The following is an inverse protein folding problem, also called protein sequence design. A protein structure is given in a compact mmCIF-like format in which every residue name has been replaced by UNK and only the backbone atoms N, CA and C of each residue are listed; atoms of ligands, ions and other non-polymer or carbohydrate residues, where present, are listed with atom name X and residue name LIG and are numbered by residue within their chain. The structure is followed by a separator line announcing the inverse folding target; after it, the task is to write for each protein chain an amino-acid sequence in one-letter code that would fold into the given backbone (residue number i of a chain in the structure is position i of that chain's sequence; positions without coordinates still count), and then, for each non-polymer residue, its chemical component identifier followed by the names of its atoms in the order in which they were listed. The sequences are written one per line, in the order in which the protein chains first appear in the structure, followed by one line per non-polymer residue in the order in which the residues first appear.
data_IF_094317111678
#
_entry.id   IF_094317111678
#
_cell.length_a   1.000
_cell.length_b   1.000
_cell.length_c   1.000
_cell.angle_alpha   90.00
_cell.angle_beta   90.00
_cell.angle_gamma   90.00
#
_symmetry.space_group_name_H-M   'P 1'
#
loop_
_entity.id
_entity.type
_entity.pdbx_description
1 polymer ?
#
# COMPACT_ATOMS: atom_id res chain seq x y z
N UNK A 1 -6.96 4.54 -29.45
CA UNK A 1 -7.55 5.40 -28.58
C UNK A 1 -6.90 4.89 -27.29
N UNK A 2 -7.16 5.58 -25.87
CA UNK A 2 -6.64 5.41 -25.20
C UNK A 2 -6.84 3.83 -24.39
N UNK A 3 -6.48 2.98 -24.11
CA UNK A 3 -6.88 1.87 -23.49
C UNK A 3 -7.58 2.01 -22.08
N UNK A 4 -8.95 1.61 -21.87
CA UNK A 4 -9.67 2.08 -20.89
C UNK A 4 -10.18 0.55 -20.38
N UNK A 5 -10.28 0.98 -19.15
CA UNK A 5 -10.45 -0.25 -18.05
C UNK A 5 -12.04 -0.65 -18.20
N UNK A 6 -12.19 -1.95 -17.86
CA UNK A 6 -13.73 -2.54 -17.50
C UNK A 6 -14.09 -2.22 -16.18
N UNK A 7 -15.30 -1.86 -15.88
CA UNK A 7 -15.68 -1.85 -14.70
C UNK A 7 -15.40 -2.44 -13.54
N UNK A 8 -15.27 -4.09 -14.21
CA UNK A 8 -14.94 -5.19 -12.95
C UNK A 8 -12.98 -4.61 -12.70
N UNK A 9 -12.57 -4.63 -13.86
CA UNK A 9 -10.77 -4.77 -13.78
C UNK A 9 -10.37 -3.41 -13.14
N UNK A 10 -11.29 -2.12 -13.66
CA UNK A 10 -10.68 -1.36 -12.79
C UNK A 10 -10.92 -0.95 -11.28
N UNK A 11 -12.03 -1.42 -10.59
CA UNK A 11 -12.20 -2.02 -9.42
C UNK A 11 -11.04 -2.84 -8.82
N UNK A 12 -10.85 -4.16 -9.28
CA UNK A 12 -10.05 -4.82 -8.86
C UNK A 12 -8.43 -4.15 -9.07
N UNK A 13 -8.47 -3.65 -10.40
CA UNK A 13 -6.84 -2.93 -9.90
C UNK A 13 -6.70 -1.74 -9.29
N UNK A 14 -7.79 -1.12 -8.79
CA UNK A 14 -7.69 -0.34 -7.54
C UNK A 14 -7.62 -0.92 -5.97
N UNK A 15 -8.19 -2.00 -6.28
CA UNK A 15 -8.35 -2.99 -4.50
C UNK A 15 -6.21 -3.15 -5.05
N UNK A 16 -5.92 -3.84 -5.97
CA UNK A 16 -4.44 -4.43 -5.89
C UNK A 16 -3.49 -3.22 -5.79
N UNK A 17 -4.28 -2.11 -5.97
CA UNK A 17 -3.07 -0.72 -5.29
C UNK A 17 -3.31 -0.59 -3.91
N UNK A 18 -4.61 -0.71 -3.50
CA UNK A 18 -4.57 -0.32 -1.96
C UNK A 18 -4.28 -1.64 -1.25
N UNK A 19 -4.54 -2.44 -1.80
CA UNK A 19 -3.96 -3.66 -0.79
C UNK A 19 -2.85 -4.18 -1.16
N UNK A 20 -1.74 -3.93 -0.36
CA UNK A 20 -0.13 -4.45 -0.40
C UNK A 20 0.66 -5.12 0.35
N UNK A 21 1.69 -5.28 1.06
CA UNK A 21 2.46 -5.79 2.18
C UNK A 21 2.39 -4.82 3.14
N UNK A 22 1.50 -3.81 3.01
CA UNK A 22 1.27 -2.79 4.51
C UNK A 22 -0.01 -3.60 5.02
N UNK A 23 -0.73 -4.20 4.28
CA UNK A 23 -1.96 -4.70 5.32
C UNK A 23 -1.26 -5.77 5.85
N UNK A 24 -0.45 -6.87 4.98
CA UNK A 24 0.10 -8.00 5.05
C UNK A 24 0.83 -8.06 6.96
N UNK A 25 1.70 -6.69 7.26
CA UNK A 25 2.66 -6.53 8.02
C UNK A 25 2.78 -5.56 9.03
N UNK A 26 2.67 -4.46 7.67
CA UNK A 26 2.17 -2.98 8.84
C UNK A 26 0.82 -2.86 9.42
N UNK A 27 -0.84 -3.44 9.29
CA UNK A 27 -1.95 -3.55 9.85
C UNK A 27 -1.16 -4.21 11.23
N UNK A 28 -0.86 -5.81 11.11
CA UNK A 28 -0.93 -6.41 12.10
C UNK A 28 -0.35 -6.04 13.46
N UNK A 29 0.90 -5.28 12.78
CA UNK A 29 2.39 -4.85 13.55
C UNK A 29 1.59 -3.61 14.52
N UNK A 30 0.85 -2.50 14.02
CA UNK A 30 0.35 -1.38 14.70
C UNK A 30 -0.86 -1.34 15.56
N UNK A 31 -1.78 -2.58 15.10
CA UNK A 31 -2.83 -3.19 15.48
C UNK A 31 -1.93 -3.59 17.02
N UNK A 32 -1.34 -4.60 16.73
CA UNK A 32 -0.83 -5.32 17.83
C UNK A 32 0.34 -4.42 19.01
N UNK A 33 0.96 -3.80 18.43
CA UNK A 33 1.41 -2.28 19.20
C UNK A 33 0.41 -1.38 20.06
N UNK A 34 -0.68 -0.98 19.40
CA UNK A 34 -1.28 0.55 19.79
C UNK A 34 -2.55 0.03 20.63
N UNK A 35 -2.95 -1.73 20.99
CA UNK A 35 -3.88 -2.08 21.89
C UNK A 35 -4.92 -2.59 21.01
N UNK A 36 -4.87 -3.12 19.66
CA UNK A 36 -6.06 -3.92 19.09
C UNK A 36 -7.20 -3.22 18.58
N UNK A 37 -8.44 -3.35 18.87
CA UNK A 37 -10.19 -3.32 18.54
C UNK A 37 -10.05 -1.77 18.58
N UNK A 38 -9.76 -1.56 19.64
CA UNK A 38 -9.79 0.27 19.89
C UNK A 38 -8.81 1.03 18.71
N UNK A 39 -7.72 0.52 18.57
CA UNK A 39 -6.72 1.27 17.06
C UNK A 39 -7.47 0.73 15.87
N UNK A 40 -8.36 -0.65 16.15
CA UNK A 40 -8.42 -0.43 14.36
C UNK A 40 -10.34 0.60 14.34
N UNK A 41 -10.57 0.53 15.53
CA UNK A 41 -11.82 1.59 15.00
C UNK A 41 -11.70 3.40 15.14
N UNK A 42 -10.43 3.56 15.67
CA UNK A 42 -9.77 4.79 15.32
C UNK A 42 -9.37 4.78 13.94
N UNK A 43 -8.20 4.26 13.35
CA UNK A 43 -8.19 3.46 12.10
C UNK A 43 -9.37 3.39 11.58
N UNK A 44 -10.73 2.51 10.98
CA UNK A 44 -11.18 2.92 10.80
C UNK A 44 -12.37 4.48 10.23
N UNK A 45 -12.15 4.89 11.52
CA UNK A 45 -12.86 6.29 11.51
C UNK A 45 -11.58 7.18 10.63
N UNK A 46 -10.41 6.96 10.66
CA UNK A 46 -9.72 8.00 9.33
C UNK A 46 -9.53 7.66 8.24
N UNK A 47 -9.46 5.93 7.83
CA UNK A 47 -10.09 5.62 6.49
C UNK A 47 -11.07 6.06 5.96
N UNK A 48 -12.08 6.26 6.39
CA UNK A 48 -13.62 7.13 5.97
C UNK A 48 -13.65 8.09 6.30
N UNK A 49 -13.05 9.00 7.16
CA UNK A 49 -13.06 10.37 7.47
C UNK A 49 -12.19 10.96 6.38
N UNK A 50 -10.94 10.76 5.97
CA UNK A 50 -9.65 11.47 5.65
C UNK A 50 -9.13 10.43 4.47
N UNK A 51 -9.07 9.26 4.70
CA UNK A 51 -8.48 8.12 3.73
C UNK A 51 -9.43 8.50 2.00
N UNK A 52 -10.75 7.85 2.72
CA UNK A 52 -11.91 8.35 1.60
C UNK A 52 -11.97 9.28 0.98
N UNK A 53 -12.10 10.30 1.80
CA UNK A 53 -11.82 11.71 1.38
C UNK A 53 -11.41 11.79 -0.12
N UNK A 54 -10.34 11.76 0.34
CA UNK A 54 -8.76 11.88 -0.75
C UNK A 54 -9.04 11.05 -1.66
N UNK A 55 -9.45 9.57 -1.66
CA UNK A 55 -9.41 9.01 -2.34
C UNK A 55 -10.73 9.41 -3.64
N UNK A 56 -11.69 9.70 -3.47
CA UNK A 56 -12.31 10.67 -3.93
C UNK A 56 -11.91 11.76 -4.59
N UNK A 57 -11.07 12.81 -3.77
CA UNK A 57 -10.59 14.02 -4.69
C UNK A 57 -9.34 13.62 -6.11
N UNK A 58 -8.92 12.05 -5.57
CA UNK A 58 -7.93 11.57 -6.61
C UNK A 58 -8.80 11.16 -7.49
N UNK A 59 -9.65 10.32 -7.27
CA UNK A 59 -10.57 9.81 -8.53
C UNK A 59 -11.23 10.99 -9.20
N UNK A 60 -11.98 11.66 -8.44
CA UNK A 60 -12.43 13.47 -9.38
C UNK A 60 -11.46 14.14 -10.28
N UNK A 61 -10.45 14.06 -10.09
CA UNK A 61 -9.29 14.78 -10.82
C UNK A 61 -8.97 14.13 -11.89
N UNK A 62 -8.66 12.68 -11.67
CA UNK A 62 -8.44 11.76 -12.92
C UNK A 62 -9.99 11.41 -13.93
N UNK A 63 -10.82 11.17 -13.26
CA UNK A 63 -12.02 11.22 -14.43
C UNK A 63 -12.43 12.13 -15.23
N UNK A 64 -11.82 13.09 -14.07
CA UNK A 64 -12.55 15.15 -15.24
C UNK A 64 -11.47 15.16 -15.83
N UNK A 65 -10.19 15.62 -15.64
CA UNK A 65 -9.12 15.61 -16.44
C UNK A 65 -8.50 14.86 -17.66
N UNK A 66 -8.47 13.71 -17.38
CA UNK A 66 -8.30 12.76 -18.33
C UNK A 66 -6.44 12.46 -18.70
N UNK A 67 -5.70 13.40 -17.53
CA UNK A 67 -4.60 13.57 -17.84
C UNK A 67 -3.93 13.04 -16.78
N UNK A 68 -2.47 12.73 -16.83
CA UNK A 68 -1.72 12.94 -15.81
C UNK A 68 -1.26 13.69 -14.69
N UNK A 69 -0.85 13.23 -13.35
CA UNK A 69 -1.01 14.13 -11.92
C UNK A 69 -0.69 15.44 -12.30
N UNK A 70 0.40 16.24 -13.12
CA UNK A 70 0.83 17.48 -13.72
C UNK A 70 -0.29 18.08 -14.00
N UNK A 71 -0.46 17.14 -14.98
CA UNK A 71 -1.88 17.80 -16.19
C UNK A 71 -2.65 17.98 -15.35
N UNK A 72 -3.23 17.27 -15.01
CA UNK A 72 -4.57 17.48 -13.76
C UNK A 72 -4.48 18.41 -12.70
N UNK A 73 -3.52 18.55 -12.37
CA UNK A 73 -3.14 19.75 -11.47
C UNK A 73 -3.49 21.05 -11.93
N UNK A 74 -3.05 21.35 -12.94
CA UNK A 74 -2.71 22.23 -14.07
C UNK A 74 -4.05 22.54 -14.60
N UNK A 75 -4.51 21.84 -14.94
CA UNK A 75 -6.14 21.86 -16.22
C UNK A 75 -7.18 22.30 -15.41
N UNK A 76 -7.37 21.42 -14.00
CA UNK A 76 -8.69 21.67 -13.58
C UNK A 76 -8.40 22.57 -12.21
N UNK A 77 -7.12 23.66 -11.72
CA UNK A 77 -6.84 24.92 -11.50
C UNK A 77 -7.95 25.90 -11.80
N UNK A 78 -8.77 26.22 -10.89
CA UNK A 78 -9.36 27.85 -10.88
C UNK A 78 -8.47 29.05 -10.91
N UNK A 79 -7.43 29.15 -10.25
CA UNK A 79 -6.31 29.95 -9.91
C UNK A 79 -5.35 29.36 -9.32
N UNK A 80 -4.14 29.82 -10.34
CA UNK A 80 -2.72 29.83 -10.11
C UNK A 80 -2.57 28.29 -10.53
N UNK A 81 -2.91 27.84 -12.13
CA UNK A 81 -2.60 26.43 -12.75
C UNK A 81 -0.83 26.45 -13.07
N UNK A 82 -0.14 27.18 -13.00
CA UNK A 82 1.14 27.03 -13.31
C UNK A 82 1.80 27.05 -12.28
N UNK A 83 0.94 27.44 -10.44
CA UNK A 83 2.01 27.13 -9.41
C UNK A 83 1.53 25.56 -8.99
N UNK A 84 0.24 25.09 -9.79
CA UNK A 84 0.01 23.79 -8.97
C UNK A 84 0.46 22.78 -9.84
N UNK A 85 0.75 22.89 -11.00
CA UNK A 85 0.96 22.06 -11.79
C UNK A 85 2.47 21.07 -11.35
N UNK A 86 3.11 22.00 -10.20
CA UNK A 86 4.41 21.44 -9.11
C UNK A 86 3.65 20.39 -7.96
N UNK A 87 2.45 20.52 -7.74
CA UNK A 87 1.76 19.89 -6.62
C UNK A 87 1.98 18.39 -7.47
N UNK A 88 1.53 18.07 -8.80
CA UNK A 88 1.26 16.48 -9.56
C UNK A 88 2.98 15.84 -8.97
N UNK A 89 4.18 16.75 -9.08
CA UNK A 89 5.35 16.11 -8.90
C UNK A 89 5.67 14.81 -7.77
N UNK A 90 4.30 15.30 -6.67
CA UNK A 90 3.92 14.09 -5.69
C UNK A 90 4.44 12.87 -6.52
N UNK A 91 3.72 12.57 -7.22
CA UNK A 91 3.98 10.86 -7.90
C UNK A 91 5.36 10.48 -7.58
N UNK A 92 6.19 11.10 -7.56
CA UNK A 92 7.69 10.84 -7.59
C UNK A 92 7.84 9.71 -6.08
N UNK A 93 6.82 9.93 -5.15
CA UNK A 93 7.12 9.46 -4.05
C UNK A 93 6.83 7.77 -4.17
N UNK A 94 5.50 7.76 -5.10
CA UNK A 94 5.47 6.30 -5.87
C UNK A 94 6.91 5.59 -6.02
N UNK A 95 7.67 6.28 -6.48
CA UNK A 95 9.35 5.75 -7.39
C UNK A 95 9.83 5.61 -5.83
N UNK A 96 9.75 6.12 -4.98
CA UNK A 96 10.58 5.75 -3.92
C UNK A 96 9.75 4.80 -3.22
N UNK A 97 8.98 4.33 -2.74
CA UNK A 97 7.87 3.20 -2.02
C UNK A 97 8.46 2.30 -3.08
N UNK A 98 8.44 2.39 -4.30
CA UNK A 98 8.23 0.94 -5.35
C UNK A 98 9.99 0.33 -5.32
N UNK A 99 10.83 1.56 -5.15
CA UNK A 99 12.29 1.05 -5.11
C UNK A 99 12.56 -0.57 -3.38
N UNK A 100 12.22 0.17 -2.28
CA UNK A 100 12.43 -0.26 -1.19
C UNK A 100 11.28 -1.47 -0.67
N UNK A 101 10.13 -1.07 -1.50
CA UNK A 101 8.88 -2.45 -1.39
C UNK A 101 9.41 -3.24 -2.45
N UNK A 102 9.92 -2.99 -3.89
CA UNK A 102 10.64 -4.39 -4.88
C UNK A 102 11.46 -5.04 -3.75
N UNK A 103 12.34 -4.53 -2.96
CA UNK A 103 12.92 -5.31 -2.08
C UNK A 103 12.61 -6.27 -1.50
N UNK A 104 11.37 -5.93 -0.40
CA UNK A 104 10.49 -6.39 0.17
C UNK A 104 9.69 -7.61 -0.61
N UNK A 105 9.58 -7.32 -1.87
CA UNK A 105 8.70 -8.24 -2.80
C UNK A 105 10.03 -9.41 -2.62
N UNK A 106 11.23 -9.24 -3.08
CA UNK A 106 11.85 -9.82 -2.96
C UNK A 106 12.04 -11.24 -1.70
N UNK A 107 12.16 -10.16 -1.01
CA UNK A 107 12.21 -10.93 0.60
C UNK A 107 11.13 -12.16 0.39
N UNK A 108 9.84 -11.18 0.16
CA UNK A 108 8.33 -12.66 0.79
C UNK A 108 8.80 -13.72 -0.83
N UNK A 109 9.35 -13.29 -1.94
CA UNK A 109 9.48 -14.66 -2.73
C UNK A 109 10.56 -15.61 -2.09
N UNK A 110 11.90 -15.13 -1.36
CA UNK A 110 12.81 -15.96 -0.64
C UNK A 110 11.67 -17.11 0.13
N UNK A 111 10.97 -16.66 0.83
CA UNK A 111 10.58 -17.18 1.75
C UNK A 111 9.33 -17.99 1.39
N UNK A 112 8.83 -17.41 -0.09
CA UNK A 112 7.73 -18.70 -0.41
C UNK A 112 8.45 -20.36 -1.27
N UNK A 113 10.38 -19.58 -1.69
CA UNK A 113 10.82 -21.05 -1.65
C UNK A 113 11.64 -21.72 -0.74
N UNK A 114 11.93 -20.65 0.42
CA UNK A 114 12.10 -21.39 2.23
C UNK A 114 11.00 -22.06 2.14
N UNK A 115 9.52 -22.16 2.51
CA UNK A 115 8.34 -22.87 2.63
C UNK A 115 8.28 -24.43 1.82
N UNK A 116 9.56 -24.56 0.48
CA UNK A 116 9.50 -26.20 0.26
C UNK A 116 10.38 -26.60 0.57
N UNK A 117 11.49 -26.51 1.68
CA UNK A 117 12.36 -26.65 2.09
C UNK A 117 12.28 -26.89 4.11
N UNK A 118 13.33 -27.09 4.68
CA UNK A 118 13.31 -26.32 6.23
C UNK A 118 12.31 -25.27 6.91
N UNK A 119 11.43 -25.57 7.60
CA UNK A 119 11.51 -24.10 8.20
C UNK A 119 11.96 -24.11 9.48
N UNK A 120 12.56 -22.81 9.72
CA UNK A 120 13.09 -21.97 11.58
C UNK A 120 12.31 -22.61 12.32
N UNK A 121 12.97 -23.45 13.38
CA UNK A 121 12.28 -24.55 14.52
C UNK A 121 12.09 -23.39 15.36
N UNK A 122 13.00 -22.19 15.77
CA UNK A 122 13.08 -21.04 16.57
C UNK A 122 13.21 -19.74 16.41
N UNK A 123 12.94 -19.09 17.17
CA UNK A 123 13.09 -17.59 17.04
C UNK A 123 14.55 -17.03 16.57
N UNK A 124 15.36 -18.05 17.30
CA UNK A 124 16.77 -17.35 17.51
C UNK A 124 17.80 -17.71 15.36
N UNK A 125 17.15 -18.57 15.57
CA UNK A 125 17.71 -19.56 14.07
C UNK A 125 16.88 -19.03 12.56
N UNK A 126 15.58 -18.19 12.98
CA UNK A 126 14.75 -17.54 12.33
C UNK A 126 15.66 -16.36 12.15
N UNK A 127 15.53 -15.41 13.37
CA UNK A 127 16.88 -14.13 13.14
C UNK A 127 17.52 -14.37 12.44
N UNK A 128 18.42 -15.70 12.77
CA UNK A 128 20.11 -15.66 12.00
C UNK A 128 19.72 -15.52 10.29
N UNK A 129 18.50 -16.47 9.78
CA UNK A 129 18.54 -16.73 8.58
C UNK A 129 18.06 -15.27 8.49
N UNK A 130 16.98 -15.11 8.92
CA UNK A 130 16.51 -13.29 8.11
C UNK A 130 17.68 -12.22 8.32
N UNK A 131 18.77 -12.15 9.34
CA UNK A 131 19.99 -11.47 9.07
C UNK A 131 21.03 -11.97 7.97
N UNK A 132 21.16 -13.27 7.88
CA UNK A 132 22.43 -13.57 6.81
C UNK A 132 22.20 -13.19 5.97
N UNK A 133 20.62 -13.49 5.53
CA UNK A 133 19.67 -13.03 4.08
C UNK A 133 19.79 -11.20 3.95
N UNK A 134 19.40 -10.95 5.14
CA UNK A 134 19.57 -9.05 4.34
C UNK A 134 20.71 -8.54 4.98
N UNK A 135 21.68 -9.37 5.63
CA UNK A 135 23.08 -8.52 6.04
C UNK A 135 24.31 -9.32 4.93
N UNK A 136 24.27 -10.48 5.18
CA UNK A 136 25.35 -11.01 4.28
C UNK A 136 24.94 -11.42 3.10
N UNK A 137 23.79 -11.91 2.63
CA UNK A 137 23.18 -12.14 1.53
C UNK A 137 22.99 -11.38 0.34
N UNK A 138 24.02 -10.71 0.30
CA UNK A 138 23.33 -9.28 -1.16
C UNK A 138 23.79 -9.74 -2.57
N UNK A 139 24.25 -11.09 -2.58
CA UNK A 139 24.23 -11.53 -3.85
C UNK A 139 22.42 -12.50 -4.44
N UNK A 140 21.96 -12.82 -3.17
CA UNK A 140 20.57 -14.07 -2.94
C UNK A 140 19.64 -12.63 -3.08
N UNK A 141 19.77 -11.57 -2.35
CA UNK A 141 18.76 -10.37 -1.97
C UNK A 141 18.47 -9.90 -3.62
N UNK A 142 19.70 -9.39 -3.85
CA UNK A 142 19.72 -8.86 -5.32
C UNK A 142 19.19 -9.75 -6.47
N UNK A 143 19.60 -11.21 -6.00
CA UNK A 143 18.90 -12.35 -6.90
C UNK A 143 16.97 -12.05 -7.46
N UNK A 144 16.81 -12.60 -5.64
CA UNK A 144 15.34 -12.21 -5.57
C UNK A 144 14.74 -10.89 -5.81
N UNK A 145 15.22 -9.58 -5.85
CA UNK A 145 14.78 -8.24 -5.62
C UNK A 145 14.66 -7.96 -7.25
N UNK A 146 15.65 -8.53 -8.21
CA UNK A 146 15.48 -8.98 -9.44
C UNK A 146 14.65 -9.38 -10.23
N UNK A 147 14.70 -10.44 -9.92
CA UNK A 147 13.24 -11.81 -10.22
C UNK A 147 11.77 -10.64 -10.15
N UNK A 148 11.45 -10.19 -8.74
CA UNK A 148 10.10 -9.72 -8.53
C UNK A 148 10.27 -8.27 -9.26
N UNK A 149 11.28 -7.41 -9.76
CA UNK A 149 11.39 -6.55 -10.48
C UNK A 149 11.36 -6.77 -12.11
N UNK A 150 11.32 -7.61 -12.21
CA UNK A 150 11.66 -7.89 -14.09
C UNK A 150 10.46 -8.69 -14.34
N UNK A 151 9.41 -9.20 -12.75
CA UNK A 151 8.22 -9.75 -13.25
C UNK A 151 7.12 -8.72 -13.65
N UNK A 152 7.29 -7.61 -12.14
CA UNK A 152 5.93 -6.41 -12.56
C UNK A 152 6.47 -5.69 -13.93
N UNK A 153 7.56 -5.19 -14.18
CA UNK A 153 7.97 -4.35 -15.39
C UNK A 153 7.62 -5.17 -16.88
N UNK A 154 7.84 -6.60 -16.59
CA UNK A 154 7.48 -7.08 -17.65
C UNK A 154 5.64 -7.06 -17.85
N UNK A 155 5.10 -6.93 -16.63
CA UNK A 155 3.28 -6.98 -16.60
C UNK A 155 3.17 -5.66 -17.36
N UNK A 156 3.77 -4.19 -16.85
CA UNK A 156 4.06 -3.15 -17.56
C UNK A 156 4.02 -2.90 -18.88
N UNK A 157 4.89 -3.75 -19.31
CA UNK A 157 4.99 -3.63 -21.20
C UNK A 157 3.99 -3.50 -21.43
N UNK A 158 3.28 -4.97 -21.17
CA UNK A 158 1.66 -5.03 -21.68
C UNK A 158 0.42 -3.92 -21.70
N UNK A 159 0.76 -2.73 -20.97
CA UNK A 159 -0.11 -1.99 -21.04
C UNK A 159 -1.09 -1.95 -19.86
N UNK A 160 -2.17 -1.06 -19.83
CA UNK A 160 -3.23 -0.96 -18.65
C UNK A 160 -4.12 -1.85 -19.19
N UNK A 161 -4.49 -2.73 -20.04
CA UNK A 161 -5.62 -3.32 -20.50
C UNK A 161 -5.47 -4.67 -20.14
N UNK A 162 -4.26 -4.78 -21.03
CA UNK A 162 -3.39 -6.72 -21.57
C UNK A 162 -2.60 -6.62 -20.47
N UNK A 163 -1.83 -5.85 -19.56
CA UNK A 163 -1.38 -6.04 -18.35
C UNK A 163 -1.70 -5.65 -16.87
N UNK A 164 -1.79 -4.29 -16.66
CA UNK A 164 -2.22 -4.31 -15.09
C UNK A 164 -3.57 -4.79 -15.39
N UNK A 165 -4.74 -4.74 -15.62
CA UNK A 165 -6.10 -4.96 -15.21
C UNK A 165 -6.00 -6.60 -15.39
N UNK A 166 -5.45 -7.16 -16.62
CA UNK A 166 -5.42 -8.66 -16.85
C UNK A 166 -4.88 -9.20 -15.50
N UNK A 167 -3.70 -8.94 -15.00
CA UNK A 167 -2.95 -9.84 -13.70
C UNK A 167 -3.76 -9.04 -12.49
N UNK A 168 -4.29 -8.36 -12.63
CA UNK A 168 -5.07 -7.50 -11.28
C UNK A 168 -6.73 -8.38 -10.98
N UNK A 169 -7.16 -9.21 -12.61
CA UNK A 169 -8.33 -9.98 -12.30
C UNK A 169 -8.54 -11.29 -11.74
N UNK A 170 -6.81 -11.70 -11.93
CA UNK A 170 -6.24 -13.10 -11.98
C UNK A 170 -5.85 -13.06 -9.89
N UNK A 171 -5.10 -12.18 -9.77
CA UNK A 171 -4.13 -12.13 -8.95
C UNK A 171 -5.19 -11.69 -7.22
N UNK A 172 -5.84 -11.07 -7.98
CA UNK A 172 -6.50 -10.16 -6.78
C UNK A 172 -7.59 -11.28 -6.13
N UNK A 173 -8.62 -12.42 -6.85
CA UNK A 173 -9.61 -12.85 -6.54
C UNK A 173 -8.92 -14.61 -5.99
N UNK A 174 -7.13 -14.74 -5.99
CA UNK A 174 -6.27 -15.74 -5.95
C UNK A 174 -5.84 -15.16 -4.74
N UNK A 175 -5.99 -13.75 -4.45
CA UNK A 175 -4.90 -13.64 -2.85
C UNK A 175 -6.49 -14.12 -1.95
N UNK A 176 -7.45 -13.43 -2.38
CA UNK A 176 -8.57 -13.40 -1.26
C UNK A 176 -8.95 -14.73 -1.05
N UNK A 177 -8.77 -15.68 -2.21
CA UNK A 177 -9.21 -17.49 -1.38
C UNK A 177 -8.14 -18.09 -0.84
N UNK A 178 -6.90 -17.71 -1.14
CA UNK A 178 -5.82 -18.39 -0.47
C UNK A 178 -5.86 -18.01 1.16
N UNK A 179 -6.19 -16.65 1.44
CA UNK A 179 -6.36 -15.66 2.80
C UNK A 179 -8.31 -16.52 3.10
N UNK A 180 -8.64 -16.23 2.34
CA UNK A 180 -9.97 -17.56 3.17
C UNK A 180 -9.59 -19.07 3.49
N UNK A 181 -8.69 -19.37 2.49
CA UNK A 181 -8.31 -21.07 3.28
C UNK A 181 -7.71 -20.83 4.36
N UNK A 182 -6.54 -19.89 4.64
CA UNK A 182 -5.98 -19.76 5.89
C UNK A 182 -6.96 -19.51 6.98
N UNK A 183 -7.75 -18.39 6.78
CA UNK A 183 -8.72 -18.06 7.43
C UNK A 183 -9.74 -19.38 8.35
N UNK A 184 -9.69 -19.70 7.15
CA UNK A 184 -10.58 -21.43 7.49
C UNK A 184 -10.19 -22.27 8.48
N UNK A 185 -8.26 -23.07 8.49
CA UNK A 185 -7.69 -23.14 9.22
C UNK A 185 -7.26 -23.01 10.24
N UNK A 186 -8.04 -21.89 10.25
CA UNK A 186 -7.40 -20.87 12.14
C UNK A 186 -8.64 -20.59 12.69
N UNK A 187 -10.10 -21.01 12.18
CA UNK A 187 -11.06 -21.54 13.00
C UNK A 187 -10.78 -22.44 13.59
N UNK A 188 -10.09 -23.38 13.29
CA UNK A 188 -10.22 -24.73 14.22
C UNK A 188 -8.68 -24.83 15.77
N UNK A 189 -8.35 -23.79 15.50
CA UNK A 189 -7.03 -23.25 16.68
C UNK A 189 -7.77 -22.57 17.69
N UNK A 190 -6.94 -23.10 19.09
CA UNK A 190 -7.30 -22.39 20.03
C UNK A 190 -7.21 -21.37 20.46
N UNK A 191 -6.11 -20.74 19.58
CA UNK A 191 -5.39 -19.03 19.36
C UNK A 191 -6.61 -17.86 18.67
N UNK A 192 -7.63 -18.72 17.66
CA UNK A 192 -8.56 -18.08 17.60
C UNK A 192 -9.42 -17.30 18.13
N UNK A 193 -9.93 -17.48 19.46
CA UNK A 193 -10.82 -17.22 20.17
C UNK A 193 -10.36 -16.14 20.52
N UNK A 194 -9.10 -15.77 20.99
CA UNK A 194 -7.99 -15.08 21.49
C UNK A 194 -7.84 -14.13 20.80
N UNK A 195 -7.39 -14.07 19.41
CA UNK A 195 -7.54 -13.18 18.55
C UNK A 195 -8.84 -12.29 18.01
N UNK A 196 -9.75 -13.18 17.78
CA UNK A 196 -11.33 -12.23 17.43
C UNK A 196 -11.22 -11.38 18.84
N UNK A 197 -11.45 -11.79 19.58
CA UNK A 197 -11.58 -10.77 20.86
C UNK A 197 -10.40 -10.18 21.10
N UNK A 198 -9.53 -10.12 20.56
CA UNK A 198 -8.08 -9.19 20.71
C UNK A 198 -8.27 -8.32 19.70
N UNK A 199 -9.25 -8.23 18.52
CA UNK A 199 -9.23 -7.85 17.19
C UNK A 199 -10.79 -7.04 17.37
N UNK A 200 -11.48 -7.79 17.77
CA UNK A 200 -13.28 -6.91 17.55
C UNK A 200 -13.87 -6.57 18.96
N UNK A 201 -13.08 -7.04 20.05
CA UNK A 201 -14.07 -6.44 21.48
C UNK A 201 -13.11 -4.89 21.63
N UNK A 202 -13.06 -3.96 21.92
CA UNK A 202 -12.89 -2.38 22.25
C UNK A 202 -11.73 -2.70 23.56
N UNK A 203 -10.93 -2.15 23.38
CA UNK A 203 -10.20 -2.02 24.85
C UNK A 203 -9.60 -1.03 24.63
N UNK A 204 -9.87 0.59 24.74
CA UNK A 204 -9.55 2.13 24.70
C UNK A 204 -8.87 2.11 25.73
N UNK A 205 -8.59 1.54 27.13
CA UNK A 205 -7.63 1.83 28.16
C UNK A 205 -5.89 1.62 27.52
N UNK A 206 -5.73 1.23 26.69
CA UNK A 206 -4.37 0.84 25.92
C UNK A 206 -3.84 2.09 24.71
N UNK A 207 -4.50 2.86 24.69
CA UNK A 207 -4.81 4.19 23.79
C UNK A 207 -4.38 5.25 24.28
N UNK A 208 -3.67 5.63 23.60
CA UNK A 208 -2.65 6.85 23.89
C UNK A 208 -2.90 7.83 22.69
N UNK A 209 -1.77 9.12 22.50
CA UNK A 209 -1.96 9.97 21.34
C UNK A 209 -1.13 9.55 20.51
N UNK A 210 -0.47 8.68 20.63
CA UNK A 210 0.42 8.38 19.69
C UNK A 210 -0.02 7.17 19.10
N UNK A 211 -0.73 5.92 19.76
CA UNK A 211 -1.57 5.26 18.85
C UNK A 211 -2.92 6.53 18.07
N UNK A 212 -3.61 7.23 18.29
CA UNK A 212 -4.44 8.04 17.42
C UNK A 212 -3.90 8.27 16.24
N UNK A 213 -2.52 9.27 15.93
CA UNK A 213 -1.49 9.10 15.14
C UNK A 213 -0.98 8.34 14.35
N UNK A 214 -0.65 7.29 15.02
CA UNK A 214 -0.37 5.69 14.15
C UNK A 214 -1.49 5.12 13.70
N UNK A 215 -2.51 5.56 13.88
CA UNK A 215 -4.12 5.32 13.14
C UNK A 215 -4.06 5.77 11.94
N UNK A 216 -4.43 7.27 12.50
CA UNK A 216 -4.22 8.03 10.85
C UNK A 216 -3.33 7.62 9.91
N UNK A 217 -2.02 7.66 10.29
CA UNK A 217 -0.47 7.15 9.42
C UNK A 217 -0.93 5.85 8.62
N UNK A 218 -1.70 5.00 9.04
CA UNK A 218 -1.92 3.82 8.88
C UNK A 218 -3.08 3.68 7.56
N UNK A 219 -3.97 4.77 7.83
CA UNK A 219 -5.13 4.83 7.01
C UNK A 219 -4.69 5.62 5.74
N UNK A 220 -3.97 6.31 5.87
CA UNK A 220 -2.80 6.58 4.59
C UNK A 220 -2.37 5.74 4.17
N UNK A 221 -1.35 4.96 4.61
CA UNK A 221 -0.69 3.78 3.86
C UNK A 221 -1.64 2.75 3.39
N UNK A 222 -2.37 2.17 3.65
CA UNK A 222 -3.08 1.29 3.31
C UNK A 222 -4.16 1.86 2.32
N UNK A 223 -4.61 3.05 2.22
CA UNK A 223 -5.46 3.62 1.51
C UNK A 223 -4.48 3.78 -0.31
N UNK A 224 -3.81 4.28 -0.12
CA UNK A 224 -2.75 4.21 -0.84
C UNK A 224 -3.15 5.70 -1.73
N UNK A 225 -3.37 6.60 -0.91
CA UNK A 225 -3.33 7.96 -1.48
C UNK A 225 -2.47 8.82 -1.45
N UNK A 226 -2.48 9.86 -1.83
CA UNK A 226 -1.06 11.07 -2.07
C UNK A 226 -0.70 10.83 -2.81
N UNK A 227 -0.27 10.09 -3.76
CA UNK A 227 0.75 9.09 -4.50
C UNK A 227 0.08 9.56 -6.18
N UNK A 228 -1.18 10.25 -6.30
CA UNK A 228 -1.72 10.14 -7.93
C UNK A 228 -1.95 8.78 -8.75
N UNK A 229 -2.00 7.63 -7.82
CA UNK A 229 -1.99 6.40 -8.19
C UNK A 229 -3.62 5.80 -8.51
N UNK A 230 -4.66 6.38 -7.52
CA UNK A 230 -6.11 6.44 -7.32
C UNK A 230 -6.80 7.19 -9.02
N UNK A 231 -5.50 8.97 -8.89
CA UNK A 231 -5.89 9.44 -10.46
C UNK A 231 -5.38 9.24 -11.76
N UNK A 232 -4.44 8.06 -11.63
CA UNK A 232 -3.71 7.67 -12.52
C UNK A 232 -4.72 6.87 -13.47
N UNK A 233 -5.58 5.69 -12.51
CA UNK A 233 -5.91 5.11 -12.99
C UNK A 233 -7.36 4.89 -13.32
N UNK A 234 -7.90 6.47 -12.65
CA UNK A 234 -9.75 7.11 -12.93
C UNK A 234 -9.18 7.73 -14.31
N UNK A 235 -8.40 7.88 -14.49
CA UNK A 235 -7.54 8.75 -15.94
C UNK A 235 -8.41 8.11 -16.99
N UNK A 236 -8.30 6.59 -16.90
CA UNK A 236 -8.40 5.40 -18.36
C UNK A 236 -9.81 5.19 -17.70
N UNK A 237 -10.88 5.28 -16.50
CA UNK A 237 -12.44 5.20 -16.51
C UNK A 237 -13.31 5.23 -17.64
N UNK A 238 -14.08 4.25 -18.07
CA UNK A 238 -15.37 4.21 -18.54
C UNK A 238 -15.90 5.52 -17.97
N UNK A 239 -17.02 6.32 -18.89
CA UNK A 239 -17.69 7.11 -18.47
C UNK A 239 -18.75 6.64 -17.85
N UNK A 240 -19.82 5.50 -17.99
CA UNK A 240 -20.79 4.83 -17.16
C UNK A 240 -20.11 4.18 -15.84
N UNK A 241 -18.79 4.50 -15.37
CA UNK A 241 -18.58 3.99 -14.11
C UNK A 241 -19.42 5.20 -12.94
N UNK A 242 -19.78 3.95 -11.76
CA UNK A 242 -20.00 4.86 -10.73
C UNK A 242 -19.11 4.98 -9.70
N UNK A 243 -18.41 6.09 -9.56
CA UNK A 243 -17.35 6.25 -8.49
C UNK A 243 -17.85 6.48 -7.46
N UNK A 244 -18.65 6.25 -6.87
CA UNK A 244 -19.09 6.04 -5.16
C UNK A 244 -18.98 4.80 -5.02
N UNK A 245 -19.53 3.87 -5.49
CA UNK A 245 -19.87 2.20 -5.16
C UNK A 245 -18.79 1.76 -5.78
N UNK A 246 -17.79 1.97 -6.01
CA UNK A 246 -16.27 1.60 -6.70
C UNK A 246 -15.40 1.75 -5.78
N UNK A 247 -15.50 3.33 -5.26
CA UNK A 247 -14.31 3.25 -3.69
C UNK A 247 -15.17 2.65 -2.89
N UNK A 248 -16.35 2.73 -2.08
CA UNK A 248 -16.65 2.03 -1.28
C UNK A 248 -16.13 0.33 -1.54
N UNK A 249 -16.52 -0.37 -2.69
CA UNK A 249 -16.18 -1.86 -2.81
C UNK A 249 -14.08 -1.54 -2.58
N UNK A 250 -13.61 -0.58 -3.03
CA UNK A 250 -12.17 -0.49 -2.63
C UNK A 250 -12.11 -0.66 -0.94
N UNK A 251 -12.43 0.39 -0.70
CA UNK A 251 -12.40 0.81 1.09
C UNK A 251 -12.88 -0.25 1.87
N UNK A 252 -13.79 -1.53 1.53
CA UNK A 252 -14.49 -1.75 2.34
C UNK A 252 -13.38 -3.59 1.97
N UNK A 253 -13.18 -3.97 0.44
CA UNK A 253 -12.02 -4.79 0.46
C UNK A 253 -10.88 -4.85 1.10
N UNK A 254 -10.15 -3.25 1.30
CA UNK A 254 -8.78 -3.25 1.58
C UNK A 254 -8.79 -3.34 3.77
N UNK A 255 -10.57 -2.85 3.96
CA UNK A 255 -10.53 -3.13 5.67
C UNK A 255 -11.09 -4.85 5.74
N UNK A 256 -11.46 -5.32 5.09
CA UNK A 256 -12.03 -7.02 5.42
C UNK A 256 -10.46 -7.96 5.04
N UNK A 257 -9.38 -7.34 4.17
CA UNK A 257 -8.36 -8.27 4.14
C UNK A 257 -7.79 -7.81 5.02
N UNK A 258 -7.72 -6.47 5.23
CA UNK A 258 -6.83 -6.59 6.70
C UNK A 258 -6.61 -7.10 7.94
N UNK A 259 -8.52 -6.97 8.35
CA UNK A 259 -9.42 -7.80 9.34
C UNK A 259 -8.72 -9.39 9.07
N UNK A 260 -9.17 -9.91 8.28
CA UNK A 260 -8.35 -11.17 7.75
C UNK A 260 -6.85 -11.15 8.20
N UNK A 261 -6.35 -10.74 7.45
CA UNK A 261 -4.99 -11.18 7.85
C UNK A 261 -4.26 -10.97 9.14
N UNK A 262 -4.77 -9.83 10.02
CA UNK A 262 -4.95 -9.85 11.45
C UNK A 262 -5.02 -10.88 12.42
N UNK A 263 -6.33 -11.64 11.87
CA UNK A 263 -7.02 -12.48 12.55
C UNK A 263 -6.16 -13.66 12.42
N UNK A 264 -5.60 -14.01 10.84
CA UNK A 264 -4.18 -15.44 10.72
C UNK A 264 -3.39 -14.82 11.62
N UNK A 265 -3.15 -13.29 11.50
CA UNK A 265 -1.40 -13.27 12.17
C UNK A 265 -1.55 -13.61 13.65
N UNK A 266 -2.62 -12.69 14.31
CA UNK A 266 -2.89 -13.19 15.69
C UNK A 266 -3.28 -14.60 16.70
N UNK A 267 -3.78 -15.30 15.49
CA UNK A 267 -4.79 -16.52 16.12
C UNK A 267 -3.37 -17.61 15.73
N UNK A 268 -2.33 -17.06 15.21
CA UNK A 268 -0.93 -18.12 15.23
C UNK A 268 0.00 -17.43 16.29
N UNK A 269 0.01 -16.47 16.61
CA UNK A 269 1.16 -15.63 17.58
C UNK A 269 0.19 -16.12 19.00
N UNK A 270 -1.36 -16.45 19.19
CA UNK A 270 -1.60 -16.63 20.44
C UNK A 270 -1.79 -18.16 20.30
N UNK A 271 -1.78 -18.88 19.58
CA UNK A 271 -1.83 -20.44 19.41
C UNK A 271 -0.58 -21.10 20.05
N UNK A 272 0.33 -20.27 19.49
CA UNK A 272 1.76 -20.47 20.00
C UNK A 272 2.27 -19.85 21.36
N UNK A 273 1.83 -18.98 22.06
CA UNK A 273 1.90 -18.18 23.23
C UNK A 273 3.23 -16.79 23.24
N UNK A 274 3.23 -16.81 21.55
CA UNK A 274 4.66 -15.72 21.17
C UNK A 274 3.67 -14.55 21.36
N UNK A 275 4.70 -13.53 21.31
CA UNK A 275 4.52 -11.63 21.17
C UNK A 275 4.74 -11.39 20.04
N UNK A 276 3.77 -10.41 19.71
CA UNK A 276 3.92 -9.71 18.40
C UNK A 276 5.26 -9.02 17.72
N UNK A 277 5.98 -9.88 17.35
CA UNK A 277 7.75 -9.03 16.54
C UNK A 277 7.18 -7.72 16.14
N UNK A 278 8.20 -6.69 16.30
CA UNK A 278 8.21 -5.27 15.41
C UNK A 278 8.19 -5.08 14.14
N UNK A 279 7.93 -4.73 13.20
CA UNK A 279 7.68 -4.01 11.54
C UNK A 279 7.33 -5.52 10.96
N UNK A 280 9.19 -5.66 9.81
CA UNK A 280 9.05 -6.57 9.16
C UNK A 280 9.41 -8.44 10.01
N UNK A 281 9.76 -8.11 11.21
CA UNK A 281 10.36 -9.50 12.05
C UNK A 281 9.03 -10.25 12.08
N UNK A 282 7.62 -9.67 12.60
CA UNK A 282 6.22 -10.00 12.85
C UNK A 282 6.12 -11.64 10.94
N UNK A 283 5.95 -10.83 9.89
CA UNK A 283 6.40 -11.65 9.09
C UNK A 283 7.21 -12.50 8.85
N UNK A 284 8.74 -12.26 8.81
CA UNK A 284 9.80 -13.03 8.36
C UNK A 284 10.49 -14.05 9.23
N UNK A 285 9.90 -13.47 10.61
CA UNK A 285 10.77 -14.39 12.19
C UNK A 285 9.88 -15.01 12.45
N UNK A 286 9.00 -14.50 13.41
CA UNK A 286 7.99 -14.85 13.63
C UNK A 286 6.80 -16.07 13.27
N UNK A 287 6.41 -15.64 11.83
CA UNK A 287 5.56 -16.26 11.76
C UNK A 287 6.23 -17.95 10.99
N UNK A 288 7.40 -17.73 10.64
CA UNK A 288 7.95 -19.06 9.71
C UNK A 288 7.98 -19.60 10.95
N UNK A 289 8.56 -19.71 12.11
CA UNK A 289 8.99 -20.66 13.17
C UNK A 289 7.57 -20.85 14.01
N UNK A 290 6.05 -20.23 13.74
CA UNK A 290 4.77 -20.76 14.23
C UNK A 290 4.91 -21.63 13.17
N UNK A 291 4.53 -21.21 12.02
CA UNK A 291 4.30 -22.29 11.06
C UNK A 291 5.31 -23.76 11.07
N UNK A 292 6.32 -23.73 11.31
CA UNK A 292 7.38 -24.93 11.34
C UNK A 292 6.75 -25.85 12.52
N UNK A 293 5.98 -24.94 13.75
CA UNK A 293 5.53 -26.10 14.64
C UNK A 293 4.63 -26.95 14.14
N UNK A 294 3.84 -27.07 12.91
CA UNK A 294 3.00 -27.70 12.31
C UNK A 294 3.57 -28.72 11.22
N UNK A 295 4.92 -28.41 11.31
CA UNK A 295 5.38 -30.43 10.33
C UNK A 295 5.01 -29.62 8.97
N UNK A 296 4.86 -30.69 7.94
CA UNK A 296 4.68 -30.58 6.05
C UNK A 296 3.44 -29.64 6.32
N UNK A 297 2.32 -29.66 7.13
CA UNK A 297 1.04 -28.60 7.00
C UNK A 297 1.81 -27.32 7.48
N UNK A 298 2.30 -26.91 8.10
CA UNK A 298 2.79 -25.57 8.14
C UNK A 298 3.87 -25.43 6.97
N UNK A 299 4.92 -25.96 6.24
CA UNK A 299 4.80 -25.61 4.86
C UNK A 299 3.87 -25.27 3.83
N UNK A 300 3.31 -25.91 3.96
CA UNK A 300 1.71 -25.56 3.16
C UNK A 300 1.26 -24.25 3.41
N UNK A 301 0.95 -24.00 4.42
CA UNK A 301 0.82 -22.88 5.42
C UNK A 301 1.38 -21.46 5.13
N UNK A 302 3.10 -22.05 4.90
CA UNK A 302 3.93 -20.58 5.06
C UNK A 302 3.99 -20.48 3.53
N UNK A 303 3.93 -21.44 2.84
CA UNK A 303 3.74 -21.31 0.80
C UNK A 303 2.48 -20.36 1.25
N UNK A 304 0.82 -21.14 1.10
CA UNK A 304 -0.17 -19.92 1.03
C UNK A 304 -0.01 -18.85 1.11
N UNK A 305 0.63 -18.33 2.65
CA UNK A 305 0.65 -17.17 3.18
C UNK A 305 1.90 -16.19 2.23
N UNK A 306 3.05 -17.02 2.07
CA UNK A 306 4.30 -15.81 1.55
C UNK A 306 3.51 -15.40 -0.09
N UNK A 307 3.00 -17.16 -0.85
CA UNK A 307 2.60 -16.54 -2.26
C UNK A 307 1.70 -15.70 -1.81
N UNK A 308 0.56 -15.48 -1.57
CA UNK A 308 -0.80 -14.05 -0.90
C UNK A 308 -0.16 -13.03 -0.89
N UNK A 309 0.84 -13.02 -0.09
CA UNK A 309 1.95 -11.84 0.02
C UNK A 309 2.32 -11.56 -1.21
N UNK A 310 3.11 -12.04 -1.75
CA UNK A 310 3.86 -11.97 -3.49
C UNK A 310 2.96 -11.36 -4.54
N UNK A 311 1.46 -12.09 -4.49
CA UNK A 311 0.83 -11.58 -5.25
C UNK A 311 -0.19 -9.86 -4.65
N UNK A 312 0.03 -9.32 -3.38
CA UNK A 312 -0.62 -8.33 -2.96
C UNK A 312 0.78 -7.48 -3.01
N UNK A 313 1.99 -7.87 -2.98
CA UNK A 313 3.05 -7.29 -3.81
C UNK A 313 3.42 -6.35 -4.95
N UNK A 314 3.17 -7.69 -5.93
CA UNK A 314 3.27 -7.33 -7.58
C UNK A 314 1.88 -6.32 -8.12
N UNK A 315 0.86 -6.59 -7.22
CA UNK A 315 -0.33 -6.07 -7.79
C UNK A 315 -0.19 -4.37 -7.35
N UNK A 316 0.37 -4.29 -5.89
CA UNK A 316 0.67 -2.47 -5.07
C UNK A 316 1.39 -1.85 -6.35
N UNK A 317 2.70 -2.94 -5.82
CA UNK A 317 3.88 -2.20 -7.31
C UNK A 317 3.61 -1.67 -8.31
N UNK A 318 2.86 -2.32 -9.14
CA UNK A 318 2.05 -1.97 -10.14
C UNK A 318 2.05 -0.84 -10.31
N UNK A 319 0.68 -0.45 -9.07
CA UNK A 319 -0.12 0.87 -9.01
C UNK A 319 1.20 1.99 -8.45
N UNK A 320 1.93 2.02 -8.07
CA UNK A 320 3.27 2.90 -7.80
C UNK A 320 3.87 3.52 -8.60
N UNK A 321 4.40 3.04 -9.82
CA UNK A 321 4.98 3.61 -11.07
C UNK A 321 4.23 3.87 -12.04
N UNK A 322 3.25 3.14 -12.01
CA UNK A 322 2.57 3.53 -13.21
C UNK A 322 2.01 5.03 -13.22
N UNK A 323 1.86 6.07 -12.70
CA UNK A 323 1.81 7.25 -11.95
C UNK A 323 2.46 8.19 -12.93
N UNK A 324 4.31 7.79 -12.85
CA UNK A 324 5.05 8.55 -12.83
C UNK A 324 5.57 7.96 -14.85
N UNK A 325 5.17 6.63 -15.01
CA UNK A 325 5.28 6.13 -16.47
C UNK A 325 3.97 6.83 -17.51
N UNK A 326 3.22 7.43 -16.92
CA UNK A 326 1.80 8.12 -17.59
C UNK A 326 2.27 9.52 -17.36
N UNK A 327 3.10 9.90 -16.65
CA UNK A 327 3.71 11.65 -16.63
C UNK A 327 4.10 11.52 -17.85
N UNK A 328 4.95 10.62 -17.89
CA UNK A 328 6.19 10.76 -19.28
C UNK A 328 6.04 10.24 -20.38
N UNK A 329 4.87 9.29 -20.69
CA UNK A 329 4.09 9.44 -21.73
C UNK A 329 3.27 10.81 -22.53
N UNK A 330 2.35 10.72 -21.19
CA UNK A 330 1.44 11.81 -21.62
C UNK A 330 2.12 13.14 -22.12
N UNK A 331 2.77 14.01 -20.77
CA UNK A 331 2.86 15.19 -20.62
C UNK A 331 4.32 15.06 -21.36
N UNK A 332 5.33 14.40 -21.28
CA UNK A 332 6.59 14.55 -21.86
C UNK A 332 6.66 13.88 -23.35
N UNK A 333 5.27 13.52 -23.82
CA UNK A 333 5.54 12.40 -25.00
C UNK A 333 6.26 11.55 -25.36
N UNK A 334 7.06 10.64 -24.34
CA UNK A 334 7.68 9.66 -24.68
C UNK A 334 7.08 8.57 -24.83
N UNK A 335 7.09 7.34 -25.76
CA UNK A 335 7.02 6.05 -25.57
C UNK A 335 6.76 4.93 -24.63
N UNK A 336 5.16 4.39 -24.44
CA UNK A 336 5.61 3.58 -23.54
C UNK A 336 6.75 2.68 -22.91
N UNK A 337 7.03 2.61 -23.89
CA UNK A 337 8.52 1.51 -23.77
C UNK A 337 9.37 2.40 -22.83
N UNK A 338 9.99 3.75 -23.27
CA UNK A 338 10.97 4.41 -23.17
C UNK A 338 10.56 5.34 -21.86
N UNK A 339 9.22 5.13 -21.46
CA UNK A 339 8.29 6.08 -20.01
C UNK A 339 8.98 4.76 -19.22
N UNK A 340 9.03 3.64 -19.17
CA UNK A 340 8.81 2.09 -18.74
C UNK A 340 10.44 2.23 -18.32
N UNK A 341 11.23 2.04 -19.11
CA UNK A 341 12.80 1.73 -19.31
C UNK A 341 13.57 2.65 -18.06
N UNK A 342 12.85 4.06 -18.24
CA UNK A 342 13.37 5.15 -17.17
C UNK A 342 13.25 5.00 -15.79
N UNK A 343 11.41 4.59 -15.61
CA UNK A 343 11.19 4.65 -14.65
C UNK A 343 12.27 3.06 -13.94
N UNK A 344 12.12 2.24 -14.85
CA UNK A 344 12.85 0.83 -14.62
C UNK A 344 14.01 1.46 -14.05
N UNK A 345 15.15 1.59 -14.60
CA UNK A 345 16.33 2.14 -13.92
C UNK A 345 16.18 3.08 -13.07
N UNK A 346 15.94 3.76 -12.63
CA UNK A 346 15.23 4.74 -11.22
C UNK A 346 15.16 3.85 -10.44
N UNK A 347 14.45 2.92 -10.44
CA UNK A 347 13.88 2.13 -9.37
C UNK A 347 14.64 1.11 -9.05
N UNK A 348 15.32 0.71 -10.37
CA UNK A 348 16.75 -0.76 -9.67
C UNK A 348 17.75 0.08 -8.98
N UNK A 349 18.22 1.22 -9.49
CA UNK A 349 19.40 2.06 -8.90
C UNK A 349 18.84 2.12 -7.35
N UNK A 350 17.90 2.46 -7.35
CA UNK A 350 17.58 3.23 -5.53
C UNK A 350 17.09 1.93 -4.91
N UNK A 351 16.30 0.62 -5.18
CA UNK A 351 16.26 -0.61 -5.07
C UNK A 351 17.97 -1.20 -4.66
N UNK A 352 19.17 -1.26 -5.21
CA UNK A 352 20.15 -1.59 -5.02
C UNK A 352 20.92 -0.96 -4.09
N UNK A 353 20.77 0.18 -3.84
CA UNK A 353 21.14 0.78 -2.89
C UNK A 353 20.24 1.20 -1.66
N UNK A 354 18.80 0.48 -1.43
CA UNK A 354 18.65 -0.18 -0.22
C UNK A 354 18.89 -1.18 0.23
N UNK A 355 19.34 -2.08 -1.02
CA UNK A 355 19.62 -3.71 -0.54
C UNK A 355 21.06 -3.69 -0.21
N UNK A 356 22.52 -2.72 -0.60
CA UNK A 356 23.61 -2.18 0.07
C UNK A 356 23.77 -1.90 1.29
N UNK A 357 22.40 -0.63 1.78
CA UNK A 357 22.37 -0.46 2.90
C UNK A 357 22.03 -1.40 4.15
N UNK A 358 21.49 -2.04 3.38
CA UNK A 358 21.31 -3.23 5.20
C UNK A 358 22.71 -4.43 5.16
N UNK A 359 23.51 -4.16 4.44
CA UNK A 359 24.67 -5.19 4.27
C UNK A 359 25.48 -4.26 5.20
N UNK A 360 26.79 -5.34 6.04
CA UNK A 360 27.85 -5.04 6.95
C UNK A 360 28.64 -4.15 6.00
N UNK A 361 28.85 -4.22 4.75
CA UNK A 361 29.90 -3.56 4.47
C UNK A 361 29.59 -2.37 3.86
N UNK A 362 28.51 -1.78 2.99
CA UNK A 362 28.27 -0.78 2.85
C UNK A 362 27.04 0.19 3.84
N UNK A 363 27.03 -0.41 4.72
CA UNK A 363 26.04 0.26 6.02
C UNK A 363 26.64 2.15 6.18
N UNK A 364 27.45 1.85 6.97
CA UNK A 364 27.90 2.89 7.51
C UNK A 364 28.14 3.92 5.92
N UNK A 365 28.87 3.64 4.39
CA UNK A 365 28.24 4.78 3.61
C UNK A 365 27.17 5.23 3.34
N UNK A 366 26.21 4.40 3.50
CA UNK A 366 24.77 4.03 3.09
C UNK A 366 24.20 4.76 4.24
N UNK A 367 24.65 5.05 5.41
CA UNK A 367 23.40 5.93 6.54
C UNK A 367 23.94 7.27 6.03
N UNK A 368 22.35 7.70 6.39
CA UNK A 368 22.49 9.33 5.85
C UNK A 368 21.30 9.56 7.21
N UNK A 369 21.96 10.96 8.27
CA UNK A 369 21.36 11.17 9.06
C UNK A 369 20.43 10.12 10.21
N UNK A 370 21.32 8.86 10.65
CA UNK A 370 21.69 8.53 11.32
C UNK A 370 20.66 7.06 11.09
N UNK A 371 19.84 7.00 9.55
CA UNK A 371 19.07 5.96 9.16
C UNK A 371 19.50 5.24 7.97
N UNK A 372 19.58 4.25 7.29
CA UNK A 372 19.94 3.26 6.44
C UNK A 372 19.41 4.28 5.34
N UNK A 373 19.97 4.06 4.23
CA UNK A 373 19.13 4.49 2.94
C UNK A 373 18.09 3.64 3.01
N UNK A 374 17.34 2.54 2.73
CA UNK A 374 16.42 1.98 2.72
C UNK A 374 15.33 2.91 3.89
N UNK A 375 15.64 2.68 5.60
CA UNK A 375 15.28 3.62 6.39
C UNK A 375 14.69 5.52 5.87
N UNK A 376 15.73 5.70 5.43
CA UNK A 376 15.31 6.80 4.87
C UNK A 376 14.16 7.33 3.51
N UNK A 377 14.24 6.51 2.76
CA UNK A 377 13.51 6.50 1.51
C UNK A 377 12.14 5.96 2.82
N UNK A 378 11.89 4.99 3.54
CA UNK A 378 10.71 4.51 3.38
C UNK A 378 9.91 5.90 4.34
N UNK A 379 11.42 6.76 5.29
CA UNK A 379 11.09 7.85 6.27
C UNK A 379 10.36 9.00 5.15
N UNK A 380 10.81 9.34 4.09
CA UNK A 380 10.50 10.53 3.33
C UNK A 380 9.41 10.09 2.66
N UNK A 381 9.00 8.92 2.06
CA UNK A 381 8.06 8.60 1.46
C UNK A 381 6.93 8.64 2.25
N UNK A 382 6.69 7.99 3.26
CA UNK A 382 5.99 6.95 4.20
C UNK A 382 5.17 8.29 4.90
N UNK A 383 6.58 8.84 5.54
CA UNK A 383 5.65 9.90 7.05
C UNK A 383 6.23 10.98 6.20
N UNK A 384 6.74 11.76 5.19
CA UNK A 384 6.31 12.91 4.84
C UNK A 384 5.78 13.22 3.49
N UNK A 385 5.97 12.46 2.77
CA UNK A 385 5.64 13.11 1.35
C UNK A 385 4.28 11.79 0.65
N UNK A 386 3.80 11.08 1.57
CA UNK A 386 2.08 10.27 1.36
C UNK A 386 1.55 11.44 2.22
N UNK A 387 1.62 12.02 3.25
CA UNK A 387 0.57 12.88 3.59
C UNK A 387 0.78 14.74 3.33
N UNK A 388 2.17 14.95 2.97
CA UNK A 388 1.58 15.91 1.73
C UNK A 388 1.20 16.14 0.58
N UNK A 389 1.03 14.85 -0.02
CA UNK A 389 0.15 14.51 -1.11
C UNK A 389 -0.86 14.79 -0.89
N UNK A 390 -1.49 14.03 0.72
CA UNK A 390 -2.70 14.15 0.81
C UNK A 390 -3.20 15.49 1.06
N UNK A 391 -2.60 16.11 1.74
CA UNK A 391 -2.75 17.76 1.55
C UNK A 391 -3.40 18.48 0.39
N UNK A 392 -2.02 17.81 -0.59
CA UNK A 392 -2.11 18.80 -1.61
C UNK A 392 -3.06 18.70 -2.75
N UNK A 393 -3.77 17.32 -2.46
CA UNK A 393 -5.29 17.01 -3.27
C UNK A 393 -6.10 17.22 -2.41
N UNK A 394 -6.13 17.42 -1.35
CA UNK A 394 -7.34 17.95 -0.32
C UNK A 394 -7.69 19.59 -0.65
N UNK A 395 -6.54 19.88 -0.39
CA UNK A 395 -6.89 21.60 -0.55
C UNK A 395 -7.07 22.06 -1.98
N UNK A 396 -6.16 21.33 -2.99
CA UNK A 396 -6.39 21.56 -4.14
C UNK A 396 -7.65 21.87 -4.79
N UNK A 397 -8.82 20.25 -4.06
CA UNK A 397 -9.79 19.81 -4.50
C UNK A 397 -10.87 20.69 -3.98
N UNK A 398 -10.66 21.18 -2.68
CA UNK A 398 -11.66 22.09 -1.75
C UNK A 398 -11.66 23.34 -1.81
N UNK A 399 -10.58 23.95 -2.98
CA UNK A 399 -10.70 25.03 -2.65
C UNK A 399 -9.96 25.59 -4.02
N UNK A 400 -9.40 25.23 -5.13
CA UNK A 400 -9.09 25.01 -6.28
C UNK A 400 -9.59 24.74 -7.76
N UNK A 401 -10.61 23.91 -7.18
CA UNK A 401 -11.92 23.27 -8.19
C UNK A 401 -12.83 23.80 -8.65
N UNK A 402 -13.44 23.39 -9.74
CA UNK A 402 -14.59 24.62 -9.59
C UNK A 402 -15.72 23.24 -8.71
N UNK A 403 -16.65 23.77 -7.42
CA UNK A 403 -17.46 23.18 -7.28
C UNK A 403 -18.57 22.06 -7.77
N UNK A 404 -19.07 23.16 -8.69
CA UNK A 404 -20.02 22.41 -9.97
C UNK A 404 -19.76 20.93 -10.36
N UNK A 405 -18.46 21.11 -11.07
CA UNK A 405 -17.63 19.91 -11.37
C UNK A 405 -17.53 18.66 -10.69
N UNK A 406 -17.70 18.62 -9.59
CA UNK A 406 -17.50 18.03 -8.42
C UNK A 406 -18.98 17.70 -8.21
N UNK A 407 -19.84 18.49 -8.20
CA UNK A 407 -21.78 18.49 -7.65
C UNK A 407 -21.90 17.46 -9.09
N UNK A 408 -21.73 17.72 -9.95
CA UNK A 408 -22.13 17.13 -11.56
C UNK A 408 -21.35 15.81 -11.56
N UNK A 409 -20.73 15.59 -11.09
CA UNK A 409 -20.02 14.12 -10.48
C UNK A 409 -20.53 12.94 -9.96
N UNK A 410 -20.70 13.74 -8.75
CA UNK A 410 -21.00 12.79 -7.54
C UNK A 410 -22.44 12.55 -6.84
N UNK A 411 -22.91 13.90 -7.25
CA UNK A 411 -24.48 14.01 -6.89
C UNK A 411 -25.43 13.24 -7.48
N UNK A 412 -25.27 12.56 -8.62
CA UNK A 412 -26.09 11.44 -9.31
C UNK A 412 -26.26 10.20 -8.33
N UNK A 413 -25.02 9.69 -7.62
CA UNK A 413 -24.88 8.37 -7.25
C UNK A 413 -24.36 8.77 -5.92
N UNK A 414 -24.08 9.46 -5.16
CA UNK A 414 -24.54 9.30 -3.69
C UNK A 414 -25.28 10.64 -2.68
N UNK A 415 -26.05 11.28 -3.70
CA UNK A 415 -26.93 12.17 -3.48
C UNK A 415 -26.13 13.68 -2.31
N UNK A 416 -27.34 14.60 -2.22
CA UNK A 416 -26.74 15.63 -2.01
C UNK A 416 -26.38 16.13 -0.46
N UNK A 417 -26.99 15.00 0.15
CA UNK A 417 -26.30 15.19 1.65
C UNK A 417 -24.92 14.64 2.00
N UNK A 418 -24.80 13.44 1.66
CA UNK A 418 -23.57 12.82 1.46
C UNK A 418 -22.40 13.77 0.93
N UNK A 419 -22.46 14.14 -0.36
CA UNK A 419 -22.54 15.15 -1.08
C UNK A 419 -21.23 16.38 -0.39
N UNK A 420 -22.46 16.78 0.21
CA UNK A 420 -22.05 17.79 1.05
C UNK A 420 -21.27 17.33 2.59
N UNK A 421 -21.76 16.37 2.79
CA UNK A 421 -20.59 16.02 4.03
C UNK A 421 -19.13 15.51 3.91
N UNK A 422 -18.90 15.25 2.14
CA UNK A 422 -17.68 14.48 1.83
C UNK A 422 -16.78 16.05 1.43
N UNK A 423 -17.50 17.40 0.62
CA UNK A 423 -17.04 18.27 0.72
C UNK A 423 -16.80 19.15 1.54
N UNK A 424 -17.62 18.65 2.61
CA UNK A 424 -16.97 19.74 4.25
C UNK A 424 -15.55 19.02 4.59
N UNK A 425 -15.60 17.34 4.58
CA UNK A 425 -14.40 16.58 5.30
C UNK A 425 -13.45 17.05 4.38
N UNK A 426 -13.25 16.74 3.17
CA UNK A 426 -11.97 17.54 2.04
C UNK A 426 -11.33 18.38 2.36
N UNK A 427 -12.52 19.60 2.43
CA UNK A 427 -12.10 20.94 2.68
C UNK A 427 -11.43 21.40 3.85
N UNK A 428 -12.23 20.87 5.21
CA UNK A 428 -11.52 21.54 6.34
C UNK A 428 -11.10 20.14 7.31
N UNK A 429 -11.45 19.03 7.14
CA UNK A 429 -11.15 18.08 8.19
C UNK A 429 -10.07 17.51 7.60
N UNK A 430 -9.93 16.56 6.46
CA UNK A 430 -8.73 16.07 5.72
C UNK A 430 -7.46 16.96 6.36
N UNK A 431 -7.48 18.45 5.36
CA UNK A 431 -6.40 18.92 5.71
C UNK A 431 -5.29 19.30 6.98
N UNK A 432 -6.39 19.77 7.84
CA UNK A 432 -6.17 19.91 9.24
C UNK A 432 -5.67 18.48 9.88
N UNK A 433 -6.22 17.51 10.01
CA UNK A 433 -5.97 16.35 10.60
C UNK A 433 -4.37 15.65 10.34
N UNK A 434 -4.65 15.76 8.41
CA UNK A 434 -2.98 15.71 8.06
C UNK A 434 -1.65 16.26 8.26
N UNK A 435 -2.05 17.71 8.42
CA UNK A 435 -1.38 18.51 8.87
C UNK A 435 -0.70 18.20 10.16
N UNK A 436 -1.80 18.05 11.29
CA UNK A 436 -1.17 17.56 12.31
C UNK A 436 -0.14 16.16 12.59
N UNK A 437 -0.58 15.10 11.59
CA UNK A 437 0.67 14.24 11.41
C UNK A 437 1.89 14.57 10.54
N UNK A 438 1.64 15.11 9.88
CA UNK A 438 3.01 15.60 9.19
C UNK A 438 4.08 16.96 10.38
N UNK A 439 3.13 17.49 11.09
CA UNK A 439 3.87 18.65 11.74
C UNK A 439 4.48 17.57 13.40
N UNK A 440 3.86 16.73 13.39
CA UNK A 440 4.04 15.83 14.47
C UNK A 440 6.04 14.83 13.91
N UNK A 441 5.26 14.16 12.13
CA UNK A 441 6.31 13.66 12.48
C UNK A 441 7.89 14.33 11.93
N UNK A 442 8.00 15.90 11.58
CA UNK A 442 8.67 16.62 11.06
C UNK A 442 9.36 17.23 13.25
N UNK A 443 8.98 17.32 14.07
CA UNK A 443 9.37 17.86 15.16
C UNK A 443 9.88 16.68 16.07
#
# INVERSE_FOLDING_TARGET
MAERFSKIGFVLSIIGAAIGLGNAWKFPYMVGSNGGSAFILIYLFFAFAVGLSIFFAEMAMGKISRLDTVGAFKSLATKGANSWKFAGVIMVTGLFIASFYTLIIGWVLKYVILSFGELPKDMASSETLFINFTSNGIGEQILYFSIAFFAYFFILTKGVKSGIERINVYLIPALFILLLLMLGYSFGMEGFDKAAKFLLVPDFSKIDQAAVLNALGLAFFTMCVGIGCILTYSSSLSDDTNLFTSSLYVVFANIIISVIIGLIVFTFTFEFGSEPSKGAGLAFISLPTLFAKLGLLGNFLAFTFFISLFFAGITSVISMVEPFIFFLSKSLNFSRNKSILIVACVVYILGILCALSGTSEFKDALTFFGKSFFDLLDYLSSNIMLPLGGILFAIFVGYFMKFELLKELFVPYMGKVIFKIWYFLIRFVAPILVLVVLIREIS
#
